data_IF_034616723936
#
_entry.id   IF_034616723936
#
_cell.length_a   1.000
_cell.length_b   1.000
_cell.length_c   1.000
_cell.angle_alpha   90.00
_cell.angle_beta   90.00
_cell.angle_gamma   90.00
#
_symmetry.space_group_name_H-M   'P 1'
#
loop_
_entity.id
_entity.type
_entity.pdbx_description
1 polymer ?
#
# COMPACT_ATOMS: atom_id res chain seq x y z
N UNK A 1 33.80 -17.63 -28.49
CA UNK A 1 33.73 -17.92 -27.09
C UNK A 1 33.51 -16.59 -26.18
N UNK A 2 31.98 -16.26 -26.47
CA UNK A 2 31.73 -15.26 -25.02
C UNK A 2 29.75 -15.15 -25.02
N UNK A 3 29.08 -16.71 -25.15
CA UNK A 3 27.71 -16.49 -24.38
C UNK A 3 27.45 -16.57 -23.31
N UNK A 4 28.37 -16.88 -22.31
CA UNK A 4 28.31 -17.56 -20.47
C UNK A 4 27.95 -15.90 -20.02
N UNK A 5 28.62 -14.85 -20.20
CA UNK A 5 28.47 -14.05 -19.27
C UNK A 5 27.17 -13.53 -18.84
N UNK A 6 26.27 -12.97 -20.09
CA UNK A 6 25.11 -12.39 -19.73
C UNK A 6 24.09 -12.91 -19.10
N UNK A 7 23.90 -14.66 -18.79
CA UNK A 7 23.21 -15.20 -17.96
C UNK A 7 23.69 -15.24 -16.90
N UNK A 8 24.97 -15.29 -16.24
CA UNK A 8 25.13 -15.39 -14.90
C UNK A 8 24.72 -14.03 -14.17
N UNK A 9 25.02 -12.67 -14.79
CA UNK A 9 24.60 -11.15 -14.78
C UNK A 9 22.83 -11.12 -14.39
N UNK A 10 22.32 -12.05 -15.35
CA UNK A 10 21.03 -11.95 -15.19
C UNK A 10 20.26 -12.84 -14.03
N UNK A 11 20.72 -14.00 -13.61
CA UNK A 11 20.93 -14.39 -12.45
C UNK A 11 21.06 -13.67 -11.13
N UNK A 12 22.23 -13.61 -11.43
CA UNK A 12 22.80 -12.62 -10.17
C UNK A 12 21.74 -11.06 -9.53
N UNK A 13 21.14 -10.72 -10.79
CA UNK A 13 20.43 -9.55 -10.69
C UNK A 13 19.13 -9.90 -10.00
N UNK A 14 18.60 -11.20 -10.29
CA UNK A 14 17.30 -11.44 -10.05
C UNK A 14 17.44 -12.19 -8.51
N UNK A 15 18.46 -12.56 -8.17
CA UNK A 15 18.73 -13.31 -6.91
C UNK A 15 18.92 -11.93 -5.90
N UNK A 16 19.60 -11.50 -6.03
CA UNK A 16 19.45 -9.66 -5.53
C UNK A 16 18.29 -9.44 -5.36
N UNK A 17 17.17 -8.86 -6.51
CA UNK A 17 16.14 -8.51 -6.24
C UNK A 17 15.17 -9.48 -5.54
N UNK A 18 15.10 -10.43 -5.11
CA UNK A 18 14.22 -11.61 -4.04
C UNK A 18 14.36 -11.18 -2.74
N UNK A 19 16.19 -11.21 -2.86
CA UNK A 19 16.48 -10.85 -1.53
C UNK A 19 16.22 -9.73 -0.60
N UNK A 20 16.58 -8.59 -1.50
CA UNK A 20 15.89 -7.57 -1.11
C UNK A 20 14.34 -7.49 -1.02
N UNK A 21 13.84 -8.20 -1.65
CA UNK A 21 11.93 -7.75 -1.53
C UNK A 21 11.72 -9.00 -0.10
N UNK A 22 12.93 -10.02 0.01
CA UNK A 22 12.01 -11.06 1.26
C UNK A 22 12.60 -9.77 2.32
N UNK A 23 13.59 -9.16 2.72
CA UNK A 23 14.02 -8.11 3.88
C UNK A 23 13.38 -7.01 4.01
N UNK A 24 12.57 -6.28 3.13
CA UNK A 24 11.79 -5.26 2.94
C UNK A 24 10.49 -5.86 3.57
N UNK A 25 10.06 -6.60 2.97
CA UNK A 25 8.87 -7.74 3.77
C UNK A 25 8.62 -7.66 5.18
N UNK A 26 9.83 -8.24 5.37
CA UNK A 26 10.14 -8.70 6.97
C UNK A 26 10.48 -7.82 7.60
N UNK A 27 11.26 -6.97 7.22
CA UNK A 27 10.91 -5.36 8.59
C UNK A 27 9.59 -4.84 8.29
N UNK A 28 9.18 -4.89 7.56
CA UNK A 28 7.49 -3.99 7.22
C UNK A 28 6.19 -5.23 8.70
N UNK A 29 6.51 -6.44 8.34
CA UNK A 29 6.25 -7.28 9.52
C UNK A 29 6.58 -7.18 10.94
N UNK A 30 7.67 -7.01 11.00
CA UNK A 30 8.38 -6.27 12.49
C UNK A 30 7.98 -5.12 13.06
N UNK A 31 7.37 -4.37 12.15
CA UNK A 31 6.64 -2.68 12.57
C UNK A 31 5.28 -3.15 13.10
N UNK A 32 4.62 -3.80 12.14
CA UNK A 32 3.38 -4.01 12.39
C UNK A 32 2.91 -5.09 13.47
N UNK A 33 3.97 -5.86 13.72
CA UNK A 33 3.45 -6.37 14.92
C UNK A 33 3.48 -5.97 16.54
N UNK A 34 4.82 -4.82 16.26
CA UNK A 34 5.28 -4.22 16.56
C UNK A 34 3.87 -3.28 17.45
N UNK A 35 3.29 -2.70 16.27
CA UNK A 35 1.84 -1.76 16.17
C UNK A 35 0.81 -2.27 16.73
N UNK A 36 0.50 -3.53 16.50
CA UNK A 36 -0.77 -4.68 17.04
C UNK A 36 -0.45 -4.98 18.35
N UNK A 37 1.41 -4.98 18.95
CA UNK A 37 1.03 -5.14 20.87
C UNK A 37 0.87 -3.48 21.38
N UNK A 38 1.45 -2.55 20.76
CA UNK A 38 0.50 -1.08 21.38
C UNK A 38 -0.69 -1.40 21.30
N UNK A 39 -1.43 -1.43 20.49
CA UNK A 39 -3.16 -1.02 20.11
C UNK A 39 -4.03 -1.91 20.83
N UNK A 40 -3.00 -3.04 21.99
CA UNK A 40 -4.13 -3.94 23.01
C UNK A 40 -4.60 -2.98 24.11
N UNK A 41 -5.99 -2.16 23.63
CA UNK A 41 -6.63 -1.54 24.56
C UNK A 41 -8.10 -1.70 24.28
N UNK A 42 -8.99 -1.58 25.20
CA UNK A 42 -10.69 -0.89 25.17
C UNK A 42 -10.39 -0.42 23.54
N UNK A 43 -11.38 -0.52 23.15
CA UNK A 43 -11.95 0.52 21.63
C UNK A 43 -10.92 -0.18 20.65
N UNK A 44 -9.63 -0.56 20.57
CA UNK A 44 -8.39 -0.45 19.93
C UNK A 44 -8.80 -2.19 19.48
N UNK A 45 -8.93 -3.09 20.00
CA UNK A 45 -8.61 -4.62 19.70
C UNK A 45 -9.06 -5.08 18.37
N UNK A 46 -9.83 -4.35 17.31
CA UNK A 46 -9.76 -4.43 15.87
C UNK A 46 -8.35 -3.73 15.53
N UNK A 47 -8.01 -3.14 15.63
CA UNK A 47 -7.30 -2.17 15.18
C UNK A 47 -5.41 -3.01 15.36
N UNK A 48 -5.27 -3.71 16.12
CA UNK A 48 -4.46 -4.66 16.82
C UNK A 48 -4.75 -5.98 15.88
N UNK A 49 -5.95 -6.36 15.69
CA UNK A 49 -6.20 -7.50 15.09
C UNK A 49 -5.64 -7.55 13.29
N UNK A 50 -6.28 -6.69 13.01
CA UNK A 50 -5.58 -5.97 11.80
C UNK A 50 -4.17 -5.89 11.66
N UNK A 51 -3.29 -5.35 12.25
CA UNK A 51 -1.94 -5.31 12.37
C UNK A 51 -1.18 -6.17 12.54
N UNK A 52 -1.63 -7.82 13.33
CA UNK A 52 -1.65 -8.74 13.46
C UNK A 52 -1.33 -9.74 12.31
N UNK A 53 -2.84 -9.14 11.78
CA UNK A 53 -3.02 -10.09 10.34
C UNK A 53 -2.02 -9.68 9.20
N UNK A 54 -1.88 -8.43 8.94
CA UNK A 54 -0.92 -7.93 8.22
C UNK A 54 0.68 -8.25 8.13
N UNK A 55 1.34 -8.22 9.67
CA UNK A 55 2.27 -8.60 10.19
C UNK A 55 2.70 -10.22 9.28
N UNK A 56 1.28 -10.77 9.86
CA UNK A 56 1.52 -12.45 9.36
C UNK A 56 1.78 -12.53 7.64
N UNK A 57 0.99 -11.60 7.19
CA UNK A 57 0.86 -11.39 5.56
C UNK A 57 2.33 -10.99 5.22
N UNK A 58 2.72 -10.19 5.70
CA UNK A 58 4.08 -9.78 5.18
C UNK A 58 5.16 -10.15 5.51
N UNK A 59 5.21 -11.23 6.54
CA UNK A 59 5.96 -12.17 7.10
C UNK A 59 6.39 -13.67 6.34
N UNK A 60 5.00 -13.92 5.50
CA UNK A 60 4.69 -15.13 4.60
C UNK A 60 5.12 -14.80 3.38
N UNK A 61 5.18 -13.42 2.96
CA UNK A 61 5.35 -13.01 1.79
C UNK A 61 6.95 -12.64 1.43
N UNK A 62 7.41 -12.42 2.68
CA UNK A 62 8.88 -12.32 3.09
C UNK A 62 9.62 -14.02 2.96
N UNK A 63 8.97 -14.87 3.26
CA UNK A 63 9.67 -16.26 3.28
C UNK A 63 9.02 -16.37 1.96
N UNK A 64 8.41 -16.49 0.73
CA UNK A 64 7.65 -16.85 -0.43
C UNK A 64 8.91 -16.15 -1.37
N UNK A 65 9.18 -14.88 -1.16
CA UNK A 65 10.56 -14.19 -1.90
C UNK A 65 11.92 -15.07 -1.76
N UNK A 66 12.25 -15.61 -0.50
CA UNK A 66 13.07 -15.97 -0.06
C UNK A 66 13.58 -17.26 -0.47
N UNK A 67 12.20 -17.85 -0.06
CA UNK A 67 12.18 -19.49 -0.86
C UNK A 67 11.89 -19.65 -2.03
N UNK A 68 10.86 -19.23 -2.68
CA UNK A 68 10.49 -19.45 -4.28
C UNK A 68 11.33 -18.99 -4.97
N UNK A 69 11.76 -17.53 -4.77
CA UNK A 69 12.61 -16.50 -5.38
C UNK A 69 11.51 -16.33 -6.88
N UNK A 70 10.18 -16.07 -5.94
CA UNK A 70 9.21 -15.75 -6.96
C UNK A 70 8.36 -14.68 -6.23
N UNK A 71 7.80 -13.81 -7.31
CA UNK A 71 6.72 -12.71 -6.74
C UNK A 71 6.12 -13.68 -5.97
N UNK A 72 4.79 -13.17 -4.45
CA UNK A 72 3.88 -13.64 -3.89
C UNK A 72 2.95 -13.57 -4.63
N UNK A 73 1.78 -14.46 -4.26
CA UNK A 73 -0.16 -13.78 -4.29
C UNK A 73 0.26 -12.17 -4.12
N UNK A 74 -0.45 -11.33 -4.71
CA UNK A 74 -1.12 -10.39 -4.72
C UNK A 74 -2.18 -10.13 -3.93
N UNK A 75 -2.90 -11.00 -3.40
CA UNK A 75 -3.64 -10.93 -2.25
C UNK A 75 -3.66 -11.17 -0.98
N UNK A 76 -4.51 -11.00 -0.18
CA UNK A 76 -4.76 -11.46 1.50
C UNK A 76 -4.99 -12.80 1.69
N UNK A 77 -4.72 -13.76 0.85
CA UNK A 77 -5.11 -14.98 1.43
C UNK A 77 -3.74 -15.77 2.10
N UNK A 78 -3.51 -15.99 3.37
CA UNK A 78 -2.49 -16.34 4.43
C UNK A 78 -2.50 -17.87 4.50
N UNK A 79 -3.50 -18.14 4.23
CA UNK A 79 -3.56 -19.76 4.02
C UNK A 79 -3.17 -20.46 2.34
N UNK A 80 -3.01 -19.29 1.76
CA UNK A 80 -2.65 -19.95 0.75
C UNK A 80 -1.26 -19.51 0.52
N UNK A 81 -0.92 -18.90 0.80
CA UNK A 81 0.61 -18.24 1.09
C UNK A 81 1.45 -19.27 1.88
N UNK A 82 0.90 -19.72 2.93
CA UNK A 82 1.70 -20.31 3.82
C UNK A 82 1.80 -21.65 2.98
N UNK A 83 0.51 -22.23 2.47
CA UNK A 83 0.74 -23.63 1.81
C UNK A 83 1.74 -23.48 0.35
N UNK A 84 2.23 -22.37 -0.25
CA UNK A 84 2.80 -22.46 -1.45
C UNK A 84 4.37 -21.78 -0.48
N UNK A 85 4.39 -21.40 0.48
CA UNK A 85 5.88 -21.29 1.33
C UNK A 85 5.76 -23.01 1.76
N UNK A 86 5.26 -23.77 2.19
CA UNK A 86 5.49 -25.20 2.61
C UNK A 86 5.69 -25.83 2.01
N UNK A 87 5.64 -25.70 0.59
CA UNK A 87 5.27 -26.94 -0.59
C UNK A 87 7.17 -26.49 -1.09
N UNK A 88 7.62 -25.65 -0.54
CA UNK A 88 9.00 -25.32 -1.00
C UNK A 88 10.21 -25.91 -0.26
N UNK A 89 9.44 -25.64 1.69
CA UNK A 89 10.15 -26.09 2.63
C UNK A 89 10.06 -26.86 3.18
N UNK A 90 9.08 -27.87 2.75
CA UNK A 90 8.72 -29.21 3.19
C UNK A 90 7.85 -29.71 4.56
N UNK A 91 6.75 -28.14 4.39
CA UNK A 91 6.40 -27.93 5.39
C UNK A 91 6.10 -27.16 6.19
N UNK A 92 5.08 -26.43 7.06
CA UNK A 92 5.47 -25.91 8.29
C UNK A 92 5.01 -26.33 9.83
N UNK A 93 5.56 -25.66 10.88
CA UNK A 93 5.05 -25.63 11.96
C UNK A 93 3.41 -25.66 12.08
N UNK A 94 2.90 -26.06 12.88
CA UNK A 94 1.73 -26.74 12.90
C UNK A 94 0.86 -25.15 13.83
N UNK A 95 1.54 -24.82 14.59
CA UNK A 95 1.17 -23.69 15.27
C UNK A 95 1.58 -22.36 14.19
N UNK A 96 2.30 -22.36 12.84
CA UNK A 96 2.01 -21.65 12.18
C UNK A 96 0.74 -21.52 11.25
N UNK A 97 0.61 -22.97 10.94
CA UNK A 97 -0.84 -23.01 9.96
C UNK A 97 -2.01 -22.62 10.61
N UNK A 98 -2.15 -22.94 11.78
CA UNK A 98 -3.31 -22.82 13.10
C UNK A 98 -3.02 -21.11 13.16
N UNK A 99 -2.49 -20.43 13.05
CA UNK A 99 -1.93 -19.34 12.93
C UNK A 99 -2.41 -18.26 11.66
N UNK A 100 -1.97 -18.91 10.56
CA UNK A 100 -2.75 -18.33 9.40
C UNK A 100 -4.47 -18.53 8.90
N UNK A 101 -4.62 -19.28 9.47
CA UNK A 101 -5.88 -19.83 9.52
C UNK A 101 -7.02 -19.30 10.44
N UNK A 102 -6.63 -18.42 11.43
CA UNK A 102 -7.41 -18.13 12.38
C UNK A 102 -7.15 -16.38 12.20
N UNK A 103 -5.88 -15.92 11.33
CA UNK A 103 -6.11 -14.49 11.43
C UNK A 103 -6.91 -14.03 10.15
N UNK A 104 -6.76 -15.59 9.11
CA UNK A 104 -7.47 -15.21 7.71
C UNK A 104 -9.02 -14.23 7.57
N UNK A 105 -9.68 -14.35 8.34
CA UNK A 105 -10.84 -13.90 8.70
C UNK A 105 -10.82 -12.91 9.30
N UNK A 106 -9.75 -12.23 9.89
CA UNK A 106 -10.15 -11.29 10.77
C UNK A 106 -9.72 -10.21 9.89
N UNK A 107 -8.82 -10.38 8.51
CA UNK A 107 -8.79 -9.68 7.22
C UNK A 107 -9.69 -8.62 6.86
N UNK A 108 -11.01 -9.32 6.98
CA UNK A 108 -12.25 -9.02 6.55
C UNK A 108 -13.31 -7.57 8.16
N UNK A 109 -12.99 -8.73 9.21
CA UNK A 109 -14.02 -8.56 10.50
C UNK A 109 -13.14 -7.25 11.16
N UNK A 110 -12.10 -7.39 11.26
CA UNK A 110 -11.33 -5.81 12.02
C UNK A 110 -10.92 -4.61 11.06
N UNK A 111 -11.93 -4.79 9.74
CA UNK A 111 -12.02 -3.45 8.69
C UNK A 111 -13.42 -2.81 8.23
N UNK A 112 -14.14 -3.89 7.96
CA UNK A 112 -15.02 -3.10 7.41
C UNK A 112 -16.75 -3.33 8.00
N UNK A 113 -17.68 -2.71 8.38
CA UNK A 113 -19.08 -3.23 8.97
C UNK A 113 -19.32 -3.77 7.75
N UNK A 114 -20.09 -5.07 7.80
CA UNK A 114 -20.89 -5.91 6.99
C UNK A 114 -22.06 -4.55 6.16
N UNK A 115 -23.01 -5.27 5.33
CA UNK A 115 -23.68 -4.15 4.15
C UNK A 115 -25.46 -4.71 5.35
N UNK A 116 -25.90 -4.88 5.94
CA UNK A 116 -26.12 -5.35 7.11
C UNK A 116 -26.29 -4.39 8.42
N UNK A 117 -27.69 -3.50 8.25
CA UNK A 117 -27.22 -1.96 9.14
C UNK A 117 -27.60 -2.81 10.82
N UNK A 118 -28.24 -4.15 10.91
CA UNK A 118 -28.31 -4.51 12.49
C UNK A 118 -27.23 -4.74 12.78
N UNK A 119 -25.94 -5.51 11.96
CA UNK A 119 -24.92 -6.27 12.45
C UNK A 119 -23.71 -5.29 13.34
N UNK A 120 -23.01 -5.65 14.19
CA UNK A 120 -22.26 -4.92 15.07
C UNK A 120 -21.22 -4.12 13.87
N UNK A 121 -20.25 -3.37 14.25
CA UNK A 121 -19.50 -2.63 13.56
C UNK A 121 -17.94 -3.65 14.22
N UNK A 122 -16.86 -3.86 13.33
CA UNK A 122 -15.57 -4.34 13.94
C UNK A 122 -14.77 -3.97 15.04
N UNK A 123 -15.06 -2.62 15.65
CA UNK A 123 -14.93 -2.66 17.09
C UNK A 123 -15.39 -3.14 18.15
N UNK A 124 -17.09 -3.21 17.77
CA UNK A 124 -17.54 -4.13 18.82
C UNK A 124 -17.38 -5.67 18.67
N UNK A 125 -17.22 -6.16 17.73
CA UNK A 125 -17.28 -7.88 17.51
C UNK A 125 -15.64 -8.15 18.13
N UNK A 126 -14.63 -7.32 17.73
CA UNK A 126 -13.43 -8.15 17.97
C UNK A 126 -12.97 -7.52 19.75
N UNK A 127 -12.98 -8.78 20.17
CA UNK A 127 -12.69 -8.27 21.82
C UNK A 127 -11.39 -8.36 22.42
N UNK A 128 -11.11 -8.50 23.76
CA UNK A 128 -10.10 -8.42 23.98
C UNK A 128 -9.41 -9.80 23.65
N UNK A 129 -9.78 -10.97 23.53
CA UNK A 129 -9.45 -12.40 24.06
C UNK A 129 -8.88 -12.74 22.35
N UNK A 130 -9.84 -11.92 21.23
CA UNK A 130 -9.25 -12.24 19.89
C UNK A 130 -8.06 -11.07 19.61
N UNK A 131 -8.01 -10.20 20.12
CA UNK A 131 -6.85 -9.02 20.12
C UNK A 131 -5.46 -9.92 20.61
N UNK A 132 -5.81 -10.39 21.68
CA UNK A 132 -4.25 -11.30 22.33
C UNK A 132 -4.11 -12.54 21.86
N UNK A 133 -4.71 -13.32 21.10
CA UNK A 133 -4.92 -14.41 20.09
C UNK A 133 -4.09 -13.95 18.94
N UNK A 134 -4.45 -12.44 18.07
CA UNK A 134 -3.71 -12.48 16.93
C UNK A 134 -2.50 -12.08 17.11
N UNK A 135 -2.26 -10.99 18.18
CA UNK A 135 -1.04 -10.83 18.24
C UNK A 135 0.09 -11.98 18.53
N UNK A 136 -0.11 -12.93 19.39
CA UNK A 136 0.46 -14.16 19.55
C UNK A 136 0.40 -15.11 18.08
N UNK A 137 -0.22 -14.66 17.37
CA UNK A 137 -0.08 -15.39 16.28
C UNK A 137 0.74 -14.52 15.19
N UNK A 138 0.83 -13.67 15.11
CA UNK A 138 1.02 -12.72 14.07
C UNK A 138 2.37 -12.66 14.04
N UNK A 139 2.79 -12.37 15.31
CA UNK A 139 4.33 -12.01 15.98
C UNK A 139 5.22 -13.24 15.64
N UNK A 140 4.77 -14.15 16.26
CA UNK A 140 5.78 -15.74 15.98
C UNK A 140 6.49 -15.80 17.20
N UNK A 141 6.23 -14.78 18.29
CA UNK A 141 6.77 -14.42 19.55
C UNK A 141 6.23 -16.06 20.51
N UNK A 142 7.21 -16.88 20.93
CA UNK A 142 8.44 -16.97 21.88
C UNK A 142 9.15 -15.81 21.05
N UNK A 143 9.69 -14.62 22.47
CA UNK A 143 10.80 -13.92 22.52
C UNK A 143 10.74 -12.92 21.99
N UNK A 144 10.68 -11.43 22.72
CA UNK A 144 10.71 -10.32 22.55
C UNK A 144 11.64 -9.54 21.76
N UNK A 145 11.73 -8.26 21.28
CA UNK A 145 12.55 -7.30 21.34
C UNK A 145 11.65 -5.64 20.91
N UNK A 146 12.28 -5.09 21.92
CA UNK A 146 11.86 -3.79 22.05
C UNK A 146 12.57 -2.97 20.81
N UNK A 147 11.81 -1.37 20.27
CA UNK A 147 11.97 -0.71 19.30
C UNK A 147 13.11 0.63 19.70
N UNK A 148 13.34 1.25 18.66
CA UNK A 148 13.61 2.72 18.84
C UNK A 148 13.41 3.13 17.43
N UNK A 149 11.80 4.32 17.83
CA UNK A 149 11.77 5.25 17.26
C UNK A 149 12.77 6.82 16.58
N UNK A 150 12.50 6.75 15.60
CA UNK A 150 13.46 7.90 14.50
C UNK A 150 12.29 8.60 13.93
N UNK A 151 12.51 10.04 13.94
CA UNK A 151 11.46 10.83 13.59
C UNK A 151 11.16 11.58 12.44
N UNK A 152 9.88 11.88 12.37
CA UNK A 152 9.22 12.57 11.35
C UNK A 152 9.80 13.86 10.31
N UNK A 153 9.70 14.42 9.05
CA UNK A 153 9.60 15.12 8.38
C UNK A 153 8.09 15.39 7.22
N UNK A 154 7.85 16.78 7.83
CA UNK A 154 6.51 16.98 6.80
C UNK A 154 7.23 16.98 5.10
N UNK A 155 5.80 16.38 4.58
CA UNK A 155 5.63 16.35 2.75
C UNK A 155 4.58 17.39 2.38
N UNK A 156 5.15 18.28 1.63
CA UNK A 156 4.20 19.24 1.07
C UNK A 156 3.63 19.02 -0.31
N UNK A 157 2.77 19.78 -0.39
CA UNK A 157 2.13 19.79 -2.31
C UNK A 157 2.90 19.72 -2.99
N UNK A 158 4.28 20.14 -2.72
CA UNK A 158 4.76 20.33 -4.39
C UNK A 158 5.81 18.72 -4.11
N UNK A 159 5.47 17.80 -3.45
CA UNK A 159 5.92 16.20 -3.47
C UNK A 159 6.39 15.86 -4.72
N UNK A 160 7.49 15.83 -5.27
CA UNK A 160 8.01 15.57 -6.97
C UNK A 160 7.14 14.32 -7.20
N UNK A 161 6.72 12.78 -6.82
CA UNK A 161 6.73 11.76 -6.86
C UNK A 161 4.91 12.38 -7.06
N UNK A 162 4.27 12.65 -6.16
CA UNK A 162 2.91 13.16 -6.69
C UNK A 162 2.68 13.88 -8.04
N UNK A 163 3.48 14.32 -8.02
CA UNK A 163 3.44 15.40 -9.48
C UNK A 163 3.38 15.03 -10.67
N UNK A 164 4.86 13.99 -10.48
CA UNK A 164 4.67 13.19 -11.40
C UNK A 164 3.97 12.08 -11.98
N UNK A 165 3.12 11.07 -10.84
CA UNK A 165 2.39 10.79 -10.58
C UNK A 165 0.54 11.01 -11.46
N UNK A 166 0.55 12.59 -10.87
CA UNK A 166 -0.38 13.56 -11.60
C UNK A 166 -0.41 13.68 -12.87
N UNK A 167 0.95 13.85 -13.57
CA UNK A 167 1.03 14.24 -14.95
C UNK A 167 1.11 12.49 -15.51
N UNK A 168 1.44 11.60 -15.20
CA UNK A 168 0.99 10.32 -15.65
C UNK A 168 -0.02 9.86 -16.28
N UNK A 169 -0.98 10.46 -14.87
CA UNK A 169 -2.73 10.21 -14.82
C UNK A 169 -3.23 10.90 -15.74
N UNK A 170 -2.83 12.54 -16.14
CA UNK A 170 -3.31 13.96 -17.17
C UNK A 170 -3.17 13.30 -17.87
N UNK A 171 -1.65 12.71 -18.51
CA UNK A 171 -1.60 11.92 -19.82
C UNK A 171 -2.52 10.73 -20.44
N UNK A 172 -2.33 9.87 -19.76
CA UNK A 172 -3.17 8.55 -19.50
C UNK A 172 -4.59 8.48 -19.71
N UNK A 173 -5.17 9.28 -18.61
CA UNK A 173 -6.84 9.27 -19.00
C UNK A 173 -7.55 10.73 -19.12
N UNK A 174 -6.71 12.27 -19.23
CA UNK A 174 -7.10 13.18 -18.72
C UNK A 174 -7.11 13.60 -17.65
N UNK A 175 -6.98 12.91 -16.40
CA UNK A 175 -7.55 13.26 -15.37
C UNK A 175 -7.48 14.31 -14.64
N UNK A 176 -7.97 14.80 -13.47
CA UNK A 176 -7.24 15.92 -12.40
C UNK A 176 -7.15 15.20 -11.49
N UNK A 177 -6.39 15.92 -10.70
CA UNK A 177 -6.02 14.87 -9.64
C UNK A 177 -6.14 15.62 -8.20
N UNK A 178 -6.17 15.29 -7.37
CA UNK A 178 -6.37 15.40 -5.74
C UNK A 178 -5.72 14.57 -4.54
N UNK A 179 -4.49 15.39 -3.84
CA UNK A 179 -4.54 14.53 -2.61
C UNK A 179 -5.50 15.40 -1.82
N UNK A 180 -5.59 14.00 -0.94
CA UNK A 180 -6.47 13.90 0.63
C UNK A 180 -5.74 13.28 1.97
N UNK A 181 -6.52 12.95 2.71
CA UNK A 181 -5.97 11.98 4.12
C UNK A 181 -4.15 12.87 4.66
N UNK A 182 -3.91 11.85 5.10
CA UNK A 182 -2.32 11.97 6.26
C UNK A 182 -1.60 12.99 5.98
N UNK A 183 -1.60 12.99 4.23
CA UNK A 183 -0.62 13.52 3.50
C UNK A 183 -0.94 15.17 3.33
N UNK A 184 -2.26 15.48 3.06
CA UNK A 184 -2.70 16.70 2.97
C UNK A 184 -2.55 17.16 4.28
N UNK A 185 -3.03 16.68 5.42
CA UNK A 185 -3.10 17.21 6.60
C UNK A 185 -1.72 17.84 7.15
N UNK A 186 -0.86 16.98 6.54
CA UNK A 186 0.60 17.15 7.23
C UNK A 186 0.91 16.37 8.58
N UNK A 187 -0.22 15.26 8.74
CA UNK A 187 0.41 14.63 9.74
C UNK A 187 0.69 13.24 9.52
N UNK A 188 1.25 13.15 7.89
CA UNK A 188 1.77 11.91 7.48
C UNK A 188 3.34 11.63 8.08
N UNK A 189 3.54 10.31 8.21
CA UNK A 189 4.81 9.72 7.96
C UNK A 189 5.43 9.43 7.21
N UNK A 190 6.77 8.94 6.63
CA UNK A 190 7.57 8.79 5.14
C UNK A 190 6.83 7.92 4.84
N UNK A 191 6.54 6.59 5.65
CA UNK A 191 5.92 5.35 5.15
C UNK A 191 4.75 5.11 4.80
N UNK A 192 3.73 6.66 5.18
CA UNK A 192 2.41 6.79 5.32
C UNK A 192 1.98 6.62 3.48
N UNK A 193 0.57 5.98 3.13
CA UNK A 193 -0.14 6.42 1.98
C UNK A 193 -0.11 7.38 1.22
N UNK A 194 -0.36 7.44 0.03
CA UNK A 194 -0.80 8.20 -0.65
C UNK A 194 -2.52 8.09 -1.36
N UNK A 195 -3.12 8.71 -0.34
CA UNK A 195 -4.22 8.79 -0.52
C UNK A 195 -4.67 9.98 -1.67
N UNK A 196 -5.27 9.54 -2.67
CA UNK A 196 -5.43 10.70 -4.18
C UNK A 196 -6.72 10.04 -4.58
N UNK A 197 -7.04 11.30 -5.05
CA UNK A 197 -8.33 11.42 -6.22
C UNK A 197 -7.97 11.52 -7.34
N UNK A 198 -8.15 10.75 -8.29
CA UNK A 198 -8.18 11.11 -9.90
C UNK A 198 -9.50 11.21 -10.65
N UNK A 199 -9.73 12.38 -11.21
CA UNK A 199 -11.54 12.56 -11.89
C UNK A 199 -10.47 12.49 -13.39
N UNK A 200 -11.98 12.15 -14.39
CA UNK A 200 -11.59 11.67 -15.75
C UNK A 200 -13.04 11.55 -15.78
N UNK A 201 -13.41 12.06 -17.40
CA UNK A 201 -14.39 10.91 -17.94
C UNK A 201 -14.23 9.99 -18.27
N UNK A 202 -12.92 9.35 -18.58
CA UNK A 202 -12.31 8.12 -19.03
C UNK A 202 -12.64 6.63 -18.40
N UNK A 203 -13.10 7.12 -17.09
CA UNK A 203 -13.88 6.43 -16.28
C UNK A 203 -14.86 6.00 -16.00
N UNK A 204 -15.81 6.75 -17.20
CA UNK A 204 -17.31 6.80 -17.44
C UNK A 204 -17.75 5.29 -18.14
N UNK A 205 -18.52 4.50 -17.72
CA UNK A 205 -18.85 3.20 -18.26
C UNK A 205 -18.44 2.08 -17.94
N UNK A 206 -16.94 2.47 -16.72
CA UNK A 206 -16.47 1.01 -16.14
C UNK A 206 -16.44 1.17 -14.62
N UNK A 207 -16.75 -0.07 -14.20
CA UNK A 207 -17.09 -0.32 -12.95
C UNK A 207 -15.73 0.15 -11.91
N UNK A 208 -15.97 0.90 -10.93
CA UNK A 208 -15.08 1.20 -9.90
C UNK A 208 -13.62 0.19 -9.85
N UNK A 209 -13.33 -0.71 -9.10
CA UNK A 209 -12.05 -1.95 -9.12
C UNK A 209 -11.94 -1.66 -10.24
N UNK A 210 -12.02 -1.81 -11.63
CA UNK A 210 -11.28 -1.48 -13.33
C UNK A 210 -10.65 -0.33 -13.43
N UNK A 211 -11.27 0.79 -12.80
CA UNK A 211 -10.73 2.18 -13.91
C UNK A 211 -9.41 2.53 -13.07
N UNK A 212 -8.62 2.21 -14.23
CA UNK A 212 -7.30 2.66 -14.13
C UNK A 212 -6.34 1.37 -13.58
N UNK A 213 -6.49 0.46 -14.69
CA UNK A 213 -6.13 -0.92 -14.51
C UNK A 213 -3.94 -0.68 -13.96
N UNK A 214 -4.35 0.06 -15.08
CA UNK A 214 -2.38 0.41 -14.91
C UNK A 214 -1.79 1.12 -13.75
N UNK A 215 -2.46 1.78 -12.79
CA UNK A 215 -2.10 2.76 -11.69
C UNK A 215 -1.63 2.51 -11.11
N UNK A 216 -0.98 1.30 -10.82
CA UNK A 216 0.51 0.85 -10.20
C UNK A 216 1.56 0.90 -11.26
N UNK A 217 1.95 0.27 -12.49
CA UNK A 217 2.92 0.82 -13.39
C UNK A 217 2.59 2.47 -13.58
N UNK A 218 2.17 2.94 -13.80
CA UNK A 218 2.20 4.55 -13.42
C UNK A 218 3.03 5.24 -12.33
N UNK A 219 1.97 4.57 -11.52
CA UNK A 219 2.30 5.01 -9.91
C UNK A 219 4.33 4.40 -9.66
N UNK A 220 4.61 3.17 -10.21
CA UNK A 220 6.15 2.86 -10.08
C UNK A 220 6.84 3.83 -11.04
N UNK A 221 6.55 3.91 -12.24
CA UNK A 221 7.04 4.91 -13.29
C UNK A 221 7.22 6.24 -12.58
N UNK A 222 6.61 6.70 -11.89
CA UNK A 222 6.73 7.72 -11.05
C UNK A 222 7.35 8.25 -9.87
N UNK A 223 8.09 6.64 -9.64
CA UNK A 223 8.54 6.08 -8.87
C UNK A 223 8.71 6.16 -7.29
N UNK A 224 7.18 5.73 -7.30
CA UNK A 224 6.51 5.01 -5.85
C UNK A 224 6.51 4.00 -5.17
N UNK A 225 8.16 3.54 -5.97
CA UNK A 225 8.35 2.39 -5.35
C UNK A 225 8.20 1.47 -4.07
N UNK A 226 7.76 0.77 -3.79
CA UNK A 226 7.59 0.37 -2.12
C UNK A 226 6.75 1.80 -1.12
N UNK A 227 6.25 2.29 -1.71
CA UNK A 227 5.14 3.50 -0.90
C UNK A 227 3.62 3.08 -1.10
N UNK A 228 2.61 2.48 -0.19
CA UNK A 228 1.48 2.34 -0.47
C UNK A 228 0.45 3.65 -1.12
N UNK A 229 -0.41 3.43 -1.96
CA UNK A 229 -1.06 3.63 -3.12
C UNK A 229 -2.43 3.43 -2.51
N UNK A 230 -3.35 4.46 -2.41
CA UNK A 230 -4.86 4.60 -2.63
C UNK A 230 -5.38 5.43 -3.15
N UNK A 231 -6.06 4.52 -4.45
CA UNK A 231 -6.59 5.93 -5.66
C UNK A 231 -7.79 5.47 -5.96
N UNK A 232 -8.57 6.52 -5.96
CA UNK A 232 -10.00 7.08 -5.94
C UNK A 232 -10.37 7.24 -6.89
N UNK A 233 -10.95 6.74 -8.42
CA UNK A 233 -11.16 7.33 -9.28
C UNK A 233 -12.73 7.54 -9.63
N UNK A 234 -12.83 8.63 -10.26
CA UNK A 234 -14.24 9.37 -10.06
C UNK A 234 -14.35 9.83 -11.78
N UNK A 235 -15.61 9.94 -12.26
CA UNK A 235 -16.27 10.16 -13.39
C UNK A 235 -16.63 12.17 -12.49
N UNK A 236 -16.33 12.93 -13.53
CA UNK A 236 -16.92 14.67 -13.11
C UNK A 236 -18.15 14.26 -11.96
N UNK A 237 -19.19 13.83 -12.63
CA UNK A 237 -20.31 13.66 -12.19
C UNK A 237 -20.50 13.12 -10.62
N UNK A 238 -20.07 11.82 -10.76
CA UNK A 238 -19.99 11.43 -9.53
C UNK A 238 -18.89 12.29 -8.54
N UNK A 239 -17.90 12.51 -8.56
CA UNK A 239 -17.09 13.72 -7.94
C UNK A 239 -17.56 14.51 -7.60
N UNK A 240 -18.52 15.20 -8.07
CA UNK A 240 -19.33 16.09 -8.07
C UNK A 240 -20.57 15.66 -6.61
N UNK A 241 -21.59 14.42 -6.65
CA UNK A 241 -21.85 13.87 -5.61
C UNK A 241 -20.84 13.86 -4.54
N UNK A 242 -20.09 13.33 -4.81
CA UNK A 242 -19.13 12.87 -3.14
C UNK A 242 -18.67 14.07 -2.60
N UNK A 243 -18.38 14.96 -3.31
CA UNK A 243 -17.85 16.46 -2.88
C UNK A 243 -19.29 17.31 -1.87
N UNK A 244 -20.65 16.65 -2.29
CA UNK A 244 -21.81 16.97 -1.46
C UNK A 244 -22.12 16.03 -0.62
N UNK A 245 -21.96 15.24 -0.35
CA UNK A 245 -21.90 13.89 0.55
C UNK A 245 -21.19 14.42 1.81
N UNK A 246 -21.63 13.57 3.09
CA UNK A 246 -21.27 13.12 4.20
C UNK A 246 -20.20 12.20 4.07
N UNK A 247 -19.45 11.32 3.05
CA UNK A 247 -18.51 10.66 2.72
C UNK A 247 -16.92 11.14 3.08
N UNK A 248 -16.01 10.42 3.03
CA UNK A 248 -14.88 11.23 3.50
C UNK A 248 -14.06 12.04 2.90
N UNK A 249 -14.54 12.57 1.17
CA UNK A 249 -14.49 13.10 0.17
C UNK A 249 -15.44 14.31 0.72
N UNK A 250 -16.42 14.30 0.69
CA UNK A 250 -17.32 15.74 1.47
C UNK A 250 -16.70 16.14 2.96
N UNK A 251 -16.14 14.80 3.56
CA UNK A 251 -15.97 15.88 5.02
C UNK A 251 -14.42 16.30 4.54
N UNK A 252 -13.22 15.49 4.04
CA UNK A 252 -12.09 15.97 3.28
C UNK A 252 -12.00 17.63 2.67
N UNK A 253 -13.38 17.31 1.77
CA UNK A 253 -13.43 19.12 1.47
C UNK A 253 -14.08 20.07 2.05
N UNK A 254 -14.64 19.65 3.15
CA UNK A 254 -15.55 20.59 4.01
C UNK A 254 -14.38 20.61 4.80
N UNK A 255 -12.91 20.13 5.06
CA UNK A 255 -11.80 20.24 6.15
C UNK A 255 -10.76 21.41 5.84
N UNK A 256 -11.14 21.57 4.38
CA UNK A 256 -10.16 21.71 3.47
C UNK A 256 -8.58 21.18 2.58
N UNK A 257 -8.92 19.89 3.54
CA UNK A 257 -8.17 18.30 3.55
C UNK A 257 -8.14 18.34 2.01
N UNK A 258 -9.03 18.68 0.83
CA UNK A 258 -9.11 18.09 -0.34
C UNK A 258 -7.95 19.08 -1.27
N UNK A 259 -6.62 18.26 -1.82
CA UNK A 259 -6.06 19.77 -2.24
C UNK A 259 -6.23 19.79 -3.54
N UNK A 260 -5.96 19.93 -5.08
CA UNK A 260 -5.59 20.11 -5.96
C UNK A 260 -4.45 19.99 -6.26
N UNK A 261 -3.76 18.94 -7.09
CA UNK A 261 -2.39 18.89 -7.49
C UNK A 261 -2.36 19.89 -9.01
N UNK A 262 -1.64 21.20 -8.44
CA UNK A 262 -1.05 22.05 -9.47
C UNK A 262 -0.12 21.67 -10.56
N UNK A 263 -0.44 21.01 -12.04
CA UNK A 263 0.97 20.83 -12.94
C UNK A 263 1.72 22.22 -13.79
N UNK A 264 2.46 22.65 -13.16
CA UNK A 264 3.37 23.93 -13.45
C UNK A 264 3.27 23.54 -15.26
N UNK A 265 3.07 23.86 -16.62
CA UNK A 265 3.26 23.67 -17.76
C UNK A 265 5.14 23.68 -17.73
N UNK A 266 5.97 22.69 -18.59
CA UNK A 266 7.27 22.31 -18.68
C UNK A 266 7.67 23.52 -19.60
N UNK A 267 8.87 24.34 -19.21
CA UNK A 267 9.25 25.30 -19.20
C UNK A 267 9.87 25.23 -21.24
N UNK A 268 9.06 25.89 -22.46
CA UNK A 268 9.70 25.63 -23.38
C UNK A 268 11.47 25.78 -23.50
N UNK A 269 11.64 24.56 -23.93
CA UNK A 269 13.43 24.41 -24.39
C UNK A 269 13.71 25.92 -25.23
N UNK A 270 14.43 26.48 -24.71
CA UNK A 270 14.69 27.47 -25.72
C UNK A 270 15.52 26.24 -26.83
N UNK A 271 15.55 26.98 -28.02
CA UNK A 271 16.30 26.42 -28.95
C UNK A 271 17.04 27.40 -29.38
N UNK A 272 18.73 26.28 -29.01
CA UNK A 272 19.98 27.39 -29.43
C UNK A 272 19.73 27.94 -30.71
N UNK A 273 19.86 29.13 -30.55
CA UNK A 273 19.90 30.20 -31.59
C UNK A 273 21.24 29.58 -32.73
N UNK A 274 21.36 29.17 -33.35
CA UNK A 274 22.00 29.26 -34.50
C UNK A 274 23.10 30.36 -34.58
N UNK A 275 23.69 30.91 -34.17
CA UNK A 275 24.94 31.37 -34.53
C UNK A 275 25.45 31.31 -36.14
N UNK A 276 24.69 32.56 -36.89
CA UNK A 276 24.86 32.15 -38.26
C UNK A 276 26.54 32.69 -37.98
N UNK A 277 27.86 32.39 -38.40
CA UNK A 277 28.90 32.81 -38.28
C UNK A 277 29.22 32.98 -40.11
N UNK A 278 28.79 34.43 -40.16
CA UNK A 278 29.50 34.77 -41.85
C UNK A 278 30.79 35.32 -41.48
N UNK A 279 31.59 35.26 -42.28
CA UNK A 279 33.27 34.87 -41.92
C UNK A 279 34.05 33.78 -43.35
#
# INVERSE_FOLDING_TARGET
MDATNGTAKRKGRGIRRTSVMAQRFWQQAERDIGVARTLLAPGSYYADANFAHQAAEKALKAAYWEVRREEPPWNHDLVKCANQVAERVGGLPPNLVAGAKYLQPMFQTSRYPTTNIEDPIPADVVLEDDARTCVRRGGGDGVGSTTASAATRPVSTQDGLLVRFARLLRRRYGARTYLFGSRARGTAHADSDYDIVTVAQAFAGERRPFRARDRYELWYEAGGWGISLDLHCYTPEEFRKELAGLGFIGMAKRRGELIRVTLKPKPLRSVPQRTSKAG
#
